data_IF_656022947356
#
_entry.id   IF_656022947356
#
_cell.length_a   1.000
_cell.length_b   1.000
_cell.length_c   1.000
_cell.angle_alpha   90.00
_cell.angle_beta   90.00
_cell.angle_gamma   90.00
#
_symmetry.space_group_name_H-M   'P 1'
#
loop_
_entity.id
_entity.type
_entity.pdbx_description
1 polymer ?
#
# COMPACT_ATOMS: atom_id res chain seq x y z
N UNK A 1 -11.94 12.85 0.98
CA UNK A 1 -11.81 13.27 -0.49
C UNK A 1 -10.67 14.76 0.01
N UNK A 2 -9.61 14.52 -0.63
CA UNK A 2 -8.40 15.58 -0.39
C UNK A 2 -8.16 15.89 0.80
N UNK A 3 -7.42 14.60 1.17
CA UNK A 3 -6.69 14.24 2.51
C UNK A 3 -4.79 14.41 2.39
N UNK A 4 -4.72 14.71 1.55
CA UNK A 4 -3.37 14.80 0.67
C UNK A 4 -3.31 16.09 0.04
N UNK A 5 -2.64 17.09 -0.20
CA UNK A 5 -1.95 17.96 -1.12
C UNK A 5 -1.92 17.67 -2.62
N UNK A 6 -2.46 18.00 -3.37
CA UNK A 6 -2.22 17.93 -5.16
C UNK A 6 -0.98 17.55 -5.71
N UNK A 7 -0.13 18.47 -5.46
CA UNK A 7 1.10 18.18 -5.69
C UNK A 7 1.77 17.18 -4.81
N UNK A 8 1.48 16.54 -3.63
CA UNK A 8 1.79 15.24 -3.23
C UNK A 8 1.19 14.32 -4.04
N UNK A 9 0.03 14.29 -4.13
CA UNK A 9 -1.25 13.15 -4.91
C UNK A 9 -0.53 13.07 -6.40
N UNK A 10 0.20 14.00 -7.45
CA UNK A 10 0.39 14.35 -8.82
C UNK A 10 2.20 13.52 -8.94
N UNK A 11 2.83 13.82 -7.47
CA UNK A 11 4.36 13.56 -7.07
C UNK A 11 4.43 11.68 -6.89
N UNK A 12 3.38 11.12 -6.04
CA UNK A 12 3.02 9.57 -5.82
C UNK A 12 2.51 9.36 -7.27
N UNK A 13 1.74 10.13 -7.99
CA UNK A 13 0.78 9.07 -9.02
C UNK A 13 1.84 9.20 -10.31
N UNK A 14 2.99 10.15 -10.36
CA UNK A 14 3.98 10.26 -11.16
C UNK A 14 5.29 8.78 -11.38
N UNK A 15 5.04 7.92 -9.85
CA UNK A 15 6.01 6.83 -9.19
C UNK A 15 5.54 5.74 -10.05
N UNK A 16 3.66 5.81 -10.29
CA UNK A 16 3.10 4.79 -10.65
C UNK A 16 2.52 5.11 -12.03
N UNK A 17 2.72 6.18 -12.84
CA UNK A 17 2.24 6.45 -14.49
C UNK A 17 3.35 5.33 -15.40
N UNK A 18 2.83 5.40 -16.22
CA UNK A 18 2.52 4.28 -17.95
C UNK A 18 2.45 2.82 -17.44
N UNK A 19 3.33 1.83 -17.93
CA UNK A 19 2.65 0.77 -17.71
C UNK A 19 2.93 -0.16 -15.67
N UNK A 20 3.59 0.87 -15.30
CA UNK A 20 3.45 0.43 -13.78
C UNK A 20 2.61 0.03 -13.12
N UNK A 21 1.58 1.05 -13.43
CA UNK A 21 0.05 0.64 -13.09
C UNK A 21 -0.51 -0.26 -13.78
N UNK A 22 0.08 -1.28 -14.68
CA UNK A 22 -0.89 -2.54 -14.98
C UNK A 22 0.17 -3.94 -14.51
N UNK A 23 1.13 -3.55 -13.45
CA UNK A 23 2.26 -4.55 -13.02
C UNK A 23 1.08 -4.41 -11.71
N UNK A 24 -0.18 -3.72 -11.26
CA UNK A 24 -0.55 -3.51 -9.93
C UNK A 24 -1.25 -5.03 -9.86
N UNK A 25 -1.35 -5.64 -8.51
CA UNK A 25 -2.43 -7.09 -8.26
C UNK A 25 -3.27 -6.15 -7.50
N UNK A 26 -4.52 -7.31 -7.78
CA UNK A 26 -5.62 -6.75 -6.73
C UNK A 26 -6.03 -8.34 -6.10
N UNK A 27 -5.98 -8.19 -4.77
CA UNK A 27 -6.23 -9.23 -3.69
C UNK A 27 -7.67 -8.65 -2.89
N UNK A 28 -9.05 -9.36 -3.04
CA UNK A 28 -9.99 -9.40 -1.93
C UNK A 28 -9.78 -10.61 -1.16
N UNK A 29 -10.11 -10.63 -0.07
CA UNK A 29 -11.05 -11.48 0.88
C UNK A 29 -11.87 -11.24 1.98
N UNK A 30 -13.04 -12.20 2.12
CA UNK A 30 -14.32 -12.11 2.65
C UNK A 30 -15.31 -12.10 1.89
N UNK A 31 -16.61 -11.25 3.02
CA UNK A 31 -17.80 -11.49 2.35
C UNK A 31 -17.93 -10.44 1.50
N UNK A 32 -18.78 -10.25 0.12
CA UNK A 32 -19.13 -9.50 -0.59
C UNK A 32 -20.35 -8.92 -0.12
N UNK A 33 -21.23 -9.37 0.76
CA UNK A 33 -22.36 -8.26 1.23
C UNK A 33 -22.39 -7.47 2.50
N UNK A 34 -23.08 -6.60 2.78
CA UNK A 34 -22.97 -5.31 3.29
C UNK A 34 -22.78 -5.42 4.52
N UNK A 35 -21.74 -5.19 5.69
CA UNK A 35 -21.40 -5.52 7.26
C UNK A 35 -20.69 -6.61 7.04
N UNK A 36 -20.87 -7.97 6.22
CA UNK A 36 -19.61 -8.74 6.58
C UNK A 36 -17.91 -8.01 5.98
N UNK A 37 -17.50 -8.83 7.44
CA UNK A 37 -16.00 -8.84 7.84
C UNK A 37 -15.15 -9.21 5.83
N UNK A 38 -14.37 -7.91 5.27
CA UNK A 38 -13.32 -7.86 3.89
C UNK A 38 -12.12 -7.22 4.44
N UNK A 39 -11.42 -7.63 3.22
CA UNK A 39 -10.32 -7.09 2.54
C UNK A 39 -9.81 -7.00 1.97
N UNK A 40 -9.25 -6.29 1.77
CA UNK A 40 -8.59 -5.73 0.09
C UNK A 40 -6.92 -5.39 0.03
N UNK A 41 -6.68 -5.76 -1.01
CA UNK A 41 -4.96 -4.54 -1.27
C UNK A 41 -4.69 -4.52 -2.66
N UNK A 42 -4.48 -3.65 -2.68
CA UNK A 42 -3.50 -3.36 -4.32
C UNK A 42 -2.07 -3.28 -3.96
N UNK A 43 -1.59 -4.29 -4.80
CA UNK A 43 0.18 -4.55 -4.28
C UNK A 43 0.64 -4.34 -5.71
N UNK A 44 1.56 -3.69 -5.98
CA UNK A 44 3.05 -4.03 -7.07
C UNK A 44 4.48 -4.31 -6.51
N UNK A 45 5.58 -3.85 -7.26
CA UNK A 45 6.83 -3.71 -6.67
C UNK A 45 7.27 -2.55 -5.88
N UNK A 46 6.60 -1.18 -5.89
CA UNK A 46 6.74 0.00 -5.26
C UNK A 46 5.62 0.20 -4.33
N UNK A 47 4.28 -0.15 -4.78
CA UNK A 47 2.92 0.41 -3.92
C UNK A 47 2.60 -0.82 -3.17
N UNK A 48 1.85 -0.01 -2.19
CA UNK A 48 1.34 -1.53 -1.41
C UNK A 48 0.26 -0.53 -0.80
N UNK A 49 -1.07 -1.04 -0.41
CA UNK A 49 -2.14 -0.59 -0.09
C UNK A 49 -2.86 -1.25 0.29
N UNK A 50 -3.62 -1.40 1.38
CA UNK A 50 -4.16 -1.94 2.59
C UNK A 50 -5.13 -1.30 3.12
N UNK A 51 -6.16 -2.72 2.62
CA UNK A 51 -7.96 -2.00 3.49
C UNK A 51 -8.29 -3.21 4.11
N UNK A 52 -8.30 -3.30 5.80
CA UNK A 52 -8.93 -4.45 6.56
C UNK A 52 -9.88 -3.53 7.20
N UNK A 53 -11.16 -3.99 7.20
CA UNK A 53 -12.64 -3.99 8.23
C UNK A 53 -12.87 -5.64 8.71
N UNK A 54 -12.10 -6.72 9.03
CA UNK A 54 -12.39 -7.72 9.57
C UNK A 54 -12.81 -7.73 11.18
N UNK A 55 -12.73 -6.29 12.09
CA UNK A 55 -12.46 -6.31 13.34
C UNK A 55 -13.99 -5.89 13.59
N UNK A 56 -14.11 -5.91 15.24
CA UNK A 56 -15.05 -5.23 15.84
C UNK A 56 -16.22 -5.35 15.38
N UNK A 57 -16.70 -6.40 14.58
CA UNK A 57 -17.52 -6.50 13.81
C UNK A 57 -17.99 -5.53 12.51
N UNK A 58 -16.87 -5.34 11.33
CA UNK A 58 -17.11 -4.29 10.56
C UNK A 58 -17.17 -3.19 11.07
N UNK A 59 -16.60 -2.23 12.30
CA UNK A 59 -16.91 -1.06 12.30
C UNK A 59 -15.69 -0.44 12.69
N UNK A 60 -14.19 -1.13 12.15
CA UNK A 60 -13.27 -0.31 12.67
C UNK A 60 -11.84 -0.73 12.09
N UNK A 61 -11.99 0.09 10.97
CA UNK A 61 -11.13 0.05 9.68
C UNK A 61 -9.67 0.54 10.13
N UNK A 62 -8.87 -0.51 9.26
CA UNK A 62 -7.28 -0.09 9.30
C UNK A 62 -7.07 0.29 7.62
N UNK A 63 -6.72 1.43 7.51
CA UNK A 63 -5.89 1.87 5.88
C UNK A 63 -4.44 1.95 5.94
N UNK A 64 -3.60 0.91 5.10
CA UNK A 64 -1.98 1.84 4.97
C UNK A 64 -2.00 2.08 3.59
N UNK A 65 -0.92 3.06 3.29
CA UNK A 65 -0.32 3.15 2.30
C UNK A 65 0.74 3.06 2.23
N UNK A 66 1.64 2.54 1.49
CA UNK A 66 3.45 2.29 1.61
C UNK A 66 4.26 2.27 -0.14
N UNK A 67 5.02 3.02 0.25
CA UNK A 67 5.85 2.90 -0.97
C UNK A 67 7.05 2.33 -0.53
N UNK A 68 7.21 1.15 -1.19
CA UNK A 68 8.04 0.10 -0.74
C UNK A 68 9.77 0.26 -0.92
N UNK A 69 9.72 0.68 -1.95
CA UNK A 69 11.53 1.26 -2.21
C UNK A 69 11.84 2.29 -1.06
N UNK A 70 11.05 2.79 -0.42
CA UNK A 70 11.56 3.79 0.56
C UNK A 70 10.92 3.56 1.79
N UNK A 71 10.24 2.39 2.01
CA UNK A 71 9.85 1.89 3.36
C UNK A 71 10.99 1.59 4.89
N UNK A 72 10.17 2.01 5.70
CA UNK A 72 10.64 1.79 7.06
C UNK A 72 11.78 0.70 7.31
N UNK A 73 12.94 1.03 7.50
CA UNK A 73 13.69 -0.23 7.86
C UNK A 73 14.42 -0.42 6.43
N UNK A 74 14.18 0.20 5.54
CA UNK A 74 15.15 -0.09 4.32
C UNK A 74 15.78 -1.51 4.00
N UNK A 75 17.06 -1.65 3.42
CA UNK A 75 17.80 -2.53 3.66
C UNK A 75 19.21 -2.45 3.76
N UNK A 76 18.82 -1.86 5.64
CA UNK A 76 20.42 -1.32 6.65
C UNK A 76 21.15 -2.42 6.76
N UNK A 77 20.56 -3.80 6.86
CA UNK A 77 21.61 -4.53 6.70
C UNK A 77 22.41 -5.49 5.24
N UNK A 78 21.76 -5.06 4.26
CA UNK A 78 22.49 -4.99 2.87
C UNK A 78 23.48 -3.70 2.75
N UNK A 79 23.32 -2.76 3.38
CA UNK A 79 23.87 -1.29 3.32
C UNK A 79 25.37 -1.08 3.95
N UNK A 80 25.42 -2.23 5.47
CA UNK A 80 26.19 -2.09 6.31
C UNK A 80 27.29 -2.97 5.64
N UNK A 81 26.86 -4.08 4.92
CA UNK A 81 27.43 -5.47 4.31
C UNK A 81 28.21 -4.57 3.33
N UNK A 82 27.62 -3.22 2.43
CA UNK A 82 28.41 -2.69 1.41
C UNK A 82 29.60 -1.82 1.46
N UNK A 83 29.42 -1.01 2.69
CA UNK A 83 29.67 0.22 3.25
C UNK A 83 31.00 -0.18 4.31
N UNK A 84 30.89 -0.81 5.32
CA UNK A 84 31.73 -1.52 5.92
C UNK A 84 32.78 -2.53 6.29
N UNK A 85 32.69 -2.55 5.00
CA UNK A 85 33.87 -3.81 5.13
C UNK A 85 34.62 -3.84 3.75
#
# INVERSE_FOLDING_TARGET
>A
INRISDDVADREWAKLSDDKIQELSFLWAGGIEKDEPHYYRVQGTRLFVEYDNTQRGTNHIHTVWRDLENDFGGDVLANHYTHEH
#
